data_IF_860852412122
#
_entry.id   IF_860852412122
#
_cell.length_a   1.000
_cell.length_b   1.000
_cell.length_c   1.000
_cell.angle_alpha   90.00
_cell.angle_beta   90.00
_cell.angle_gamma   90.00
#
_symmetry.space_group_name_H-M   'P 1'
#
loop_
_entity.id
_entity.type
_entity.pdbx_description
1 polymer ?
#
# COMPACT_ATOMS: atom_id res chain seq x y z
N UNK A 1 -46.00 36.09 49.13
CA UNK A 1 -47.48 35.89 49.51
C UNK A 1 -48.04 35.06 48.15
N UNK A 2 -48.43 33.85 48.60
CA UNK A 2 -49.27 33.28 47.47
C UNK A 2 -48.74 32.94 46.06
N UNK A 3 -49.14 31.91 45.44
CA UNK A 3 -49.69 29.99 45.66
C UNK A 3 -49.27 29.43 44.38
N UNK A 4 -49.31 28.13 44.66
CA UNK A 4 -49.75 27.23 43.93
C UNK A 4 -49.29 27.29 42.10
N UNK A 5 -48.34 26.06 41.98
CA UNK A 5 -48.65 24.52 41.79
C UNK A 5 -49.53 24.07 41.03
N UNK A 6 -49.31 23.13 40.31
CA UNK A 6 -50.51 22.40 39.05
C UNK A 6 -49.84 23.40 37.24
N UNK A 7 -49.40 22.40 36.79
CA UNK A 7 -49.75 21.01 36.33
C UNK A 7 -48.99 20.81 34.77
N UNK A 8 -47.77 19.68 35.05
CA UNK A 8 -47.82 18.66 34.45
C UNK A 8 -48.95 18.25 33.10
N UNK A 9 -47.97 17.66 32.08
CA UNK A 9 -48.67 16.91 30.94
C UNK A 9 -49.08 17.73 29.95
N UNK A 10 -48.18 18.33 28.40
CA UNK A 10 -48.19 18.36 27.49
C UNK A 10 -46.47 17.70 26.73
N UNK A 11 -46.40 16.55 27.19
CA UNK A 11 -45.60 15.52 26.36
C UNK A 11 -46.77 15.34 25.01
N UNK A 12 -45.79 16.08 23.70
CA UNK A 12 -46.83 15.51 22.23
C UNK A 12 -45.82 15.88 21.07
N UNK A 13 -45.53 15.67 20.71
CA UNK A 13 -44.71 16.15 18.84
C UNK A 13 -44.33 17.40 18.94
N UNK A 14 -43.11 17.66 18.85
CA UNK A 14 -42.52 17.39 17.46
C UNK A 14 -40.74 16.78 17.56
N UNK A 15 -41.61 15.40 16.54
CA UNK A 15 -40.44 15.09 16.00
C UNK A 15 -39.97 15.47 14.78
N UNK A 16 -38.76 16.89 15.33
CA UNK A 16 -37.71 16.87 14.69
C UNK A 16 -37.07 15.60 14.14
N UNK A 17 -36.93 15.64 12.77
CA UNK A 17 -35.87 14.89 11.90
C UNK A 17 -34.83 15.00 12.26
N UNK A 18 -34.34 14.50 12.93
CA UNK A 18 -32.90 14.65 13.31
C UNK A 18 -32.58 13.52 12.04
N UNK A 19 -31.88 13.69 10.69
CA UNK A 19 -31.48 13.39 9.97
C UNK A 19 -30.28 12.38 10.08
N UNK A 20 -30.21 11.46 10.88
CA UNK A 20 -28.91 10.51 11.01
C UNK A 20 -29.76 9.75 9.70
N UNK A 21 -29.30 10.10 8.46
CA UNK A 21 -28.41 9.28 7.54
C UNK A 21 -28.22 8.18 8.49
N UNK A 22 -28.48 7.12 8.31
CA UNK A 22 -27.92 5.78 8.69
C UNK A 22 -26.38 5.49 7.56
N UNK A 23 -25.42 6.04 8.48
CA UNK A 23 -24.42 5.80 8.33
C UNK A 23 -24.35 4.55 7.53
N UNK A 24 -23.90 4.53 6.16
CA UNK A 24 -24.00 3.47 4.92
C UNK A 24 -23.23 2.66 5.63
N UNK A 25 -23.69 1.27 6.20
CA UNK A 25 -22.69 0.53 6.48
C UNK A 25 -21.69 0.56 5.45
N UNK A 26 -20.18 0.84 5.70
CA UNK A 26 -19.52 0.09 5.32
C UNK A 26 -19.79 -1.01 4.69
N UNK A 27 -19.88 -1.59 3.21
CA UNK A 27 -20.34 -2.27 2.54
C UNK A 27 -18.64 -3.54 3.04
N UNK A 28 -18.64 -4.27 3.83
CA UNK A 28 -17.58 -5.16 4.31
C UNK A 28 -18.09 -6.21 3.16
N UNK A 29 -18.94 -6.15 2.06
CA UNK A 29 -18.62 -7.03 1.11
C UNK A 29 -17.25 -7.32 0.78
N UNK A 30 -16.84 -8.31 0.63
CA UNK A 30 -15.45 -8.96 0.33
C UNK A 30 -15.26 -8.24 -0.74
N UNK A 31 -14.57 -7.17 -1.40
CA UNK A 31 -13.96 -6.64 -2.81
C UNK A 31 -13.73 -7.82 -3.59
N UNK A 32 -14.69 -8.41 -4.00
CA UNK A 32 -14.54 -9.67 -5.19
C UNK A 32 -13.65 -8.76 -6.25
N UNK A 33 -12.47 -9.39 -5.92
CA UNK A 33 -11.68 -9.03 -7.23
C UNK A 33 -10.05 -9.97 -6.74
N UNK A 34 -9.60 -10.02 -8.23
CA UNK A 34 -8.26 -10.73 -7.96
C UNK A 34 -6.93 -9.56 -8.33
N UNK A 35 -6.63 -8.99 -7.07
CA UNK A 35 -6.14 -8.04 -7.03
C UNK A 35 -4.50 -8.38 -7.53
N UNK A 36 -4.15 -9.88 -7.15
CA UNK A 36 -3.25 -10.37 -7.93
C UNK A 36 -3.14 -10.42 -9.09
N UNK A 37 -4.25 -10.59 -10.15
CA UNK A 37 -4.31 -10.11 -11.50
C UNK A 37 -4.26 -8.39 -12.01
N UNK A 38 -5.11 -7.76 -11.03
CA UNK A 38 -5.02 -6.34 -11.56
C UNK A 38 -3.85 -5.95 -11.59
N UNK A 39 -2.95 -5.91 -10.82
CA UNK A 39 -1.38 -5.72 -10.55
C UNK A 39 0.12 -5.81 -11.47
N UNK A 40 -0.86 -7.10 -12.58
CA UNK A 40 0.39 -7.99 -13.20
C UNK A 40 1.13 -6.82 -14.01
N UNK A 41 2.07 -6.73 -14.42
CA UNK A 41 2.91 -6.24 -15.72
C UNK A 41 4.44 -5.43 -15.09
N UNK A 42 4.85 -4.89 -15.90
CA UNK A 42 6.23 -4.37 -15.99
C UNK A 42 6.17 -2.84 -15.56
N UNK A 43 6.79 -2.25 -14.59
CA UNK A 43 6.48 -0.91 -14.19
C UNK A 43 7.70 -0.77 -13.80
N UNK A 44 8.04 0.73 -14.75
CA UNK A 44 9.82 1.44 -14.54
C UNK A 44 10.02 2.76 -13.82
N UNK A 45 11.48 2.80 -13.36
CA UNK A 45 10.70 3.65 -12.47
C UNK A 45 12.30 3.89 -12.31
N UNK A 46 12.32 4.80 -10.83
CA UNK A 46 13.48 5.28 -10.53
C UNK A 46 13.61 4.25 -8.75
N UNK A 47 14.48 3.69 -8.91
CA UNK A 47 14.71 3.49 -7.14
C UNK A 47 15.90 4.39 -6.99
N UNK A 48 15.25 4.44 -5.33
CA UNK A 48 16.47 5.39 -4.32
C UNK A 48 16.70 4.54 -3.06
N UNK A 49 17.72 4.85 -2.46
CA UNK A 49 19.03 4.35 -1.88
C UNK A 49 19.71 4.85 -0.74
N UNK A 50 19.36 5.41 0.25
CA UNK A 50 19.42 6.15 1.31
C UNK A 50 20.38 5.16 2.76
N UNK A 51 21.27 5.82 2.88
CA UNK A 51 22.28 5.48 4.06
C UNK A 51 22.57 6.86 4.62
N UNK A 52 22.04 7.50 5.82
CA UNK A 52 22.20 8.31 6.65
C UNK A 52 22.02 9.87 5.90
N UNK A 53 22.88 10.57 5.19
CA UNK A 53 22.79 11.72 4.20
C UNK A 53 23.36 11.33 2.92
N UNK A 54 23.55 10.23 2.71
CA UNK A 54 23.87 9.65 1.83
C UNK A 54 22.84 8.98 0.43
N UNK A 55 22.63 9.67 -0.64
CA UNK A 55 21.38 9.31 -1.38
C UNK A 55 21.92 9.23 -3.00
N UNK A 56 21.30 7.60 -3.28
CA UNK A 56 21.74 7.40 -4.41
C UNK A 56 20.28 6.84 -5.65
N UNK A 57 20.13 7.32 -6.33
CA UNK A 57 19.06 7.30 -7.49
C UNK A 57 19.18 6.39 -8.72
N UNK A 58 18.24 6.05 -9.26
CA UNK A 58 19.10 5.29 -10.97
C UNK A 58 17.70 4.60 -11.32
N UNK A 59 17.79 4.40 -12.55
CA UNK A 59 16.56 3.89 -13.14
C UNK A 59 16.87 2.16 -13.06
N UNK A 60 15.51 1.56 -12.63
CA UNK A 60 15.27 0.27 -12.67
C UNK A 60 13.32 0.15 -13.01
N UNK A 61 13.38 -1.63 -12.70
CA UNK A 61 12.15 -2.20 -13.09
C UNK A 61 11.22 -2.75 -11.83
N UNK A 62 9.90 -2.68 -11.59
CA UNK A 62 9.60 -3.88 -11.11
C UNK A 62 8.68 -4.56 -11.72
N UNK A 63 8.74 -6.00 -11.94
CA UNK A 63 7.75 -6.84 -12.52
C UNK A 63 7.20 -7.69 -11.37
N UNK A 64 5.96 -7.66 -11.87
CA UNK A 64 4.46 -8.13 -10.87
C UNK A 64 3.87 -9.42 -11.89
N UNK A 65 4.31 -10.50 -11.03
CA UNK A 65 3.19 -11.31 -11.76
C UNK A 65 1.84 -12.03 -11.16
N UNK A 66 0.93 -12.73 -11.08
CA UNK A 66 -0.06 -13.83 -9.86
C UNK A 66 0.75 -14.43 -9.57
N UNK A 67 0.26 -15.15 -8.23
CA UNK A 67 1.65 -16.64 -8.44
C UNK A 67 0.44 -17.36 -8.14
N UNK A 68 -0.71 -17.44 -6.55
CA UNK A 68 -2.09 -17.53 -6.16
C UNK A 68 -3.01 -16.60 -5.81
N UNK A 69 -3.90 -16.95 -5.40
CA UNK A 69 -4.89 -16.38 -4.98
C UNK A 69 -4.48 -15.15 -3.80
N UNK A 70 -4.75 -13.88 -3.99
CA UNK A 70 -3.71 -12.69 -3.08
C UNK A 70 -2.57 -12.90 -2.91
N UNK A 71 -1.80 -13.86 -4.10
CA UNK A 71 -0.18 -13.59 -4.25
C UNK A 71 0.36 -13.30 -4.81
N UNK A 72 1.52 -12.20 -4.95
CA UNK A 72 2.21 -11.51 -6.45
C UNK A 72 3.76 -12.14 -6.19
N UNK A 73 4.28 -12.66 -7.29
CA UNK A 73 5.38 -12.65 -7.16
C UNK A 73 6.14 -10.88 -7.64
N UNK A 74 7.76 -10.45 -7.01
CA UNK A 74 7.80 -9.33 -7.34
C UNK A 74 9.43 -9.88 -7.90
N UNK A 75 9.24 -8.87 -8.70
CA UNK A 75 10.37 -9.19 -9.06
C UNK A 75 11.17 -7.86 -9.22
N UNK A 76 12.42 -7.43 -8.82
CA UNK A 76 13.15 -6.23 -8.74
C UNK A 76 14.40 -6.49 -9.91
N UNK A 77 14.72 -5.12 -10.72
CA UNK A 77 16.29 -4.75 -11.35
C UNK A 77 16.24 -3.27 -11.36
N UNK A 78 17.79 -2.83 -11.14
CA UNK A 78 18.10 -2.03 -11.07
C UNK A 78 19.73 -1.56 -11.52
N UNK A 79 19.92 -0.46 -11.59
CA UNK A 79 21.33 -0.18 -12.33
C UNK A 79 21.85 -0.52 -11.08
N UNK A 80 23.66 -0.52 -11.25
CA UNK A 80 24.37 -1.22 -10.16
C UNK A 80 24.83 -0.95 -9.10
N UNK A 81 24.56 0.41 -9.17
CA UNK A 81 24.85 1.93 -8.34
C UNK A 81 23.53 1.56 -6.97
N UNK A 82 22.48 1.20 -6.83
CA UNK A 82 21.57 0.50 -5.98
C UNK A 82 21.67 -0.61 -5.68
N UNK A 83 22.21 -1.34 -6.16
CA UNK A 83 22.75 -2.89 -5.18
C UNK A 83 21.77 -3.19 -5.00
N UNK A 84 20.64 -4.02 -5.90
CA UNK A 84 20.21 -4.41 -6.10
C UNK A 84 19.67 -5.39 -7.20
N UNK A 85 20.58 -6.56 -6.83
CA UNK A 85 20.82 -7.58 -7.79
C UNK A 85 19.78 -8.29 -8.30
N UNK A 86 18.91 -8.24 -9.17
CA UNK A 86 18.18 -9.34 -9.58
C UNK A 86 17.31 -10.13 -8.64
N UNK A 87 16.67 -9.33 -7.72
CA UNK A 87 16.33 -10.04 -6.24
C UNK A 87 14.73 -10.18 -6.85
N UNK A 88 13.66 -11.34 -6.39
CA UNK A 88 12.88 -11.94 -6.68
C UNK A 88 11.90 -12.96 -4.75
N UNK A 89 10.69 -12.12 -4.62
CA UNK A 89 9.92 -12.20 -3.18
C UNK A 89 8.56 -12.38 -3.67
N UNK A 90 7.86 -13.50 -3.04
CA UNK A 90 6.08 -13.32 -2.97
C UNK A 90 6.03 -12.33 -2.06
N UNK A 91 4.59 -11.99 -2.52
CA UNK A 91 4.09 -10.68 -1.48
C UNK A 91 2.62 -11.27 -1.18
N UNK A 92 1.95 -11.16 0.14
CA UNK A 92 0.37 -11.22 -0.48
C UNK A 92 0.45 -9.72 -0.84
N UNK A 93 -0.87 -9.68 -1.27
CA UNK A 93 -1.72 -8.72 -2.22
C UNK A 93 -2.97 -8.64 -1.61
N UNK A 94 -3.85 -7.10 -1.32
CA UNK A 94 -4.94 -6.98 -1.24
C UNK A 94 -5.45 -5.92 -1.82
N UNK A 95 -6.61 -5.25 -2.08
CA UNK A 95 -7.21 -4.41 -2.44
C UNK A 95 -8.11 -3.49 -1.17
N UNK A 96 -7.37 -2.49 -1.84
CA UNK A 96 -7.45 -1.44 -0.94
C UNK A 96 -8.82 -0.42 -1.72
N UNK A 97 -9.96 -0.30 -0.60
CA UNK A 97 -10.79 0.45 -1.28
C UNK A 97 -10.64 1.70 -1.54
N UNK A 98 -9.72 2.44 -0.93
CA UNK A 98 -9.43 4.15 -0.92
C UNK A 98 -8.49 4.24 -2.11
N UNK A 99 -6.99 3.47 -1.85
CA UNK A 99 -5.81 3.68 -2.54
C UNK A 99 -5.01 2.66 -3.42
N UNK A 100 -6.35 1.97 -4.10
CA UNK A 100 -5.92 1.03 -5.11
C UNK A 100 -5.19 -0.59 -4.44
N UNK A 101 -4.21 -0.75 -4.54
CA UNK A 101 -4.11 -2.27 -4.19
C UNK A 101 -2.64 -2.03 -3.45
N UNK A 102 -2.72 -3.17 -2.24
CA UNK A 102 -1.62 -3.20 -1.46
C UNK A 102 -0.71 -4.33 -1.64
N UNK A 103 0.33 -4.61 -1.09
CA UNK A 103 1.08 -5.65 -1.26
C UNK A 103 2.18 -5.85 -0.10
N UNK A 104 2.56 -7.06 0.38
CA UNK A 104 3.60 -7.00 1.67
C UNK A 104 4.38 -8.18 1.76
N UNK A 105 5.51 -8.54 2.16
CA UNK A 105 5.94 -9.64 2.84
C UNK A 105 6.86 -9.39 4.36
N UNK A 106 5.97 -9.68 5.40
CA UNK A 106 6.45 -9.42 6.97
C UNK A 106 7.14 -10.95 7.15
N UNK A 107 7.76 -12.08 6.71
CA UNK A 107 8.71 -12.42 6.87
C UNK A 107 10.57 -11.59 6.35
N UNK A 108 11.17 -11.76 6.98
CA UNK A 108 12.87 -11.61 6.77
C UNK A 108 13.17 -12.63 6.08
N UNK A 109 12.93 -13.63 6.01
CA UNK A 109 13.20 -14.94 5.22
C UNK A 109 12.29 -15.01 3.84
N UNK A 110 12.96 -14.16 2.99
CA UNK A 110 12.27 -14.01 1.83
C UNK A 110 13.70 -13.72 0.44
N UNK A 111 12.99 -13.12 -0.38
CA UNK A 111 14.54 -12.93 -1.50
C UNK A 111 14.28 -11.69 -1.36
N UNK A 112 14.22 -10.40 -0.48
CA UNK A 112 14.58 -9.35 -0.04
C UNK A 112 15.67 -9.33 1.06
N UNK A 113 15.76 -10.62 2.01
CA UNK A 113 16.00 -10.44 3.00
C UNK A 113 15.79 -9.55 4.23
N UNK A 114 14.28 -9.11 3.99
CA UNK A 114 14.01 -8.07 4.92
C UNK A 114 12.51 -7.74 4.53
N UNK A 115 11.50 -7.37 6.07
CA UNK A 115 10.22 -6.77 5.64
C UNK A 115 9.84 -5.74 4.38
N UNK A 116 9.19 -5.88 3.62
CA UNK A 116 8.74 -5.24 2.73
C UNK A 116 7.25 -4.95 1.97
N UNK A 117 6.87 -3.77 1.75
CA UNK A 117 5.89 -3.10 1.14
C UNK A 117 5.65 -2.28 0.57
N UNK A 118 4.60 -2.68 -0.43
CA UNK A 118 4.51 -1.77 -1.68
C UNK A 118 3.00 -1.63 -2.28
N UNK A 119 2.51 -0.43 -3.06
CA UNK A 119 1.04 -1.15 -3.18
C UNK A 119 1.40 -0.52 -5.15
N UNK A 120 -0.04 -0.49 -5.45
CA UNK A 120 -0.39 -0.03 -6.95
C UNK A 120 -1.79 1.49 -6.41
N UNK A 121 -1.70 2.34 -7.46
CA UNK A 121 -2.82 3.50 -7.40
C UNK A 121 -2.69 3.83 -8.72
N UNK A 122 -3.74 2.93 -9.56
CA UNK A 122 -4.70 3.76 -10.48
C UNK A 122 -4.98 5.79 -10.41
N UNK A 123 -4.05 6.09 -11.50
CA UNK A 123 -4.01 7.77 -11.03
C UNK A 123 -5.49 8.00 -12.44
N UNK A 124 -5.92 8.68 -11.90
CA UNK A 124 -7.16 9.66 -12.72
C UNK A 124 -6.62 9.41 -14.61
N UNK A 125 -5.43 9.48 -14.81
CA UNK A 125 -4.96 9.43 -16.18
C UNK A 125 -4.62 7.72 -16.82
N UNK A 126 -5.44 6.81 -16.47
CA UNK A 126 -5.16 6.02 -16.78
C UNK A 126 -3.46 5.61 -16.99
N UNK A 127 -2.38 5.94 -15.39
CA UNK A 127 -1.38 5.62 -15.30
C UNK A 127 -1.63 4.44 -13.63
N UNK A 128 -1.23 3.16 -13.87
CA UNK A 128 -1.10 2.50 -12.81
C UNK A 128 0.57 3.04 -12.25
N UNK A 129 0.42 3.52 -11.12
CA UNK A 129 1.73 3.80 -10.52
C UNK A 129 1.99 2.76 -9.25
N UNK A 130 3.13 2.07 -8.87
CA UNK A 130 3.73 1.25 -7.95
C UNK A 130 4.42 1.96 -7.36
N UNK A 131 4.34 1.79 -6.26
CA UNK A 131 5.66 2.20 -4.76
C UNK A 131 5.94 0.54 -4.41
N UNK A 132 7.26 0.75 -3.77
CA UNK A 132 7.70 -0.31 -2.60
C UNK A 132 8.74 0.47 -2.13
N UNK A 133 8.67 0.03 -0.63
CA UNK A 133 9.78 0.32 0.25
C UNK A 133 10.35 -0.34 1.14
N UNK A 134 11.47 -0.47 1.95
CA UNK A 134 12.19 -1.73 2.44
C UNK A 134 13.50 -1.05 3.07
N UNK A 135 13.55 -1.58 4.18
CA UNK A 135 14.80 -1.25 4.90
C UNK A 135 15.93 -2.67 4.70
N UNK A 136 16.97 -2.53 4.01
CA UNK A 136 17.88 -3.72 3.91
C UNK A 136 19.32 -3.28 4.70
N UNK A 137 19.61 -4.28 5.43
CA UNK A 137 20.61 -4.83 6.53
C UNK A 137 21.86 -5.11 5.63
N UNK A 138 22.41 -4.25 5.04
CA UNK A 138 24.13 -5.38 4.12
C UNK A 138 25.12 -4.94 4.89
N UNK A 139 26.37 -5.82 4.75
CA UNK A 139 27.44 -6.22 5.66
C UNK A 139 28.40 -5.40 4.60
N UNK A 140 29.26 -4.96 4.96
CA UNK A 140 30.09 -4.30 4.59
C UNK A 140 31.36 -4.56 5.14
N UNK A 141 32.37 -5.60 5.03
CA UNK A 141 33.40 -6.16 5.42
C UNK A 141 32.94 -6.47 6.88
N UNK A 142 33.13 -5.36 8.09
CA UNK A 142 33.15 -5.91 9.76
C UNK A 142 31.80 -4.94 9.83
N UNK A 143 31.36 -4.47 9.59
CA UNK A 143 30.06 -3.07 9.72
C UNK A 143 28.97 -3.99 8.98
N UNK A 144 28.09 -3.27 9.28
CA UNK A 144 26.66 -3.44 8.91
C UNK A 144 25.89 -2.09 9.16
N UNK A 145 25.04 -2.14 7.44
CA UNK A 145 24.75 -0.55 7.24
C UNK A 145 23.03 -1.20 6.80
N UNK A 146 22.03 -0.34 7.58
CA UNK A 146 20.67 -0.12 7.18
C UNK A 146 20.24 0.67 6.09
N UNK A 147 20.10 0.26 5.01
CA UNK A 147 20.04 0.93 3.99
C UNK A 147 18.05 0.86 3.32
N UNK A 148 18.28 2.67 3.37
CA UNK A 148 16.82 2.52 3.23
C UNK A 148 16.23 2.48 1.54
N UNK A 149 15.32 1.60 0.69
CA UNK A 149 15.02 1.98 -0.74
C UNK A 149 13.86 1.58 -0.64
N UNK A 150 13.79 2.44 -1.43
CA UNK A 150 12.55 2.75 -2.11
C UNK A 150 12.46 3.08 -3.98
N UNK A 151 11.04 2.69 -4.53
CA UNK A 151 10.93 2.77 -5.63
C UNK A 151 9.59 3.50 -6.29
N UNK A 152 9.76 4.49 -7.67
CA UNK A 152 8.60 5.09 -8.01
C UNK A 152 8.17 4.77 -8.67
N UNK A 153 7.32 4.38 -9.71
CA UNK A 153 7.26 3.79 -10.89
C UNK A 153 5.81 4.10 -11.95
N UNK A 154 6.10 3.89 -13.07
CA UNK A 154 4.98 3.67 -14.33
C UNK A 154 4.70 2.18 -14.27
N UNK A 155 3.12 1.59 -14.67
CA UNK A 155 2.84 0.53 -15.22
C UNK A 155 3.53 0.71 -16.69
N UNK A 156 4.31 -0.17 -17.94
CA UNK A 156 4.43 0.23 -18.89
C UNK A 156 2.82 -0.26 -19.71
N UNK A 157 2.87 0.67 -20.88
CA UNK A 157 1.39 0.55 -21.59
C UNK A 157 2.04 -0.57 -22.59
N UNK A 158 1.73 -2.00 -23.21
CA UNK A 158 1.46 -2.71 -23.83
C UNK A 158 0.67 -1.67 -25.57
#
# INVERSE_FOLDING_TARGET
MKKLFYICMACLAVFGFASCEPEGLVDNTPVSGHPEQDVVGVYVGTWTRILEADTVSGEGTITLTADTTYVVNVEVSAVPAINLDAMTSVANIAQDSHYGTKFYNSSANNGFGTIFRGGTTNMDNDEDLLNISFIKTVKEGRKSYNYNYSFEGVKTKE
#
